data_IF_751716804269
#
_entry.id   IF_751716804269
#
_cell.length_a   1.000
_cell.length_b   1.000
_cell.length_c   1.000
_cell.angle_alpha   90.00
_cell.angle_beta   90.00
_cell.angle_gamma   90.00
#
_symmetry.space_group_name_H-M   'P 1'
#
loop_
_entity.id
_entity.type
_entity.pdbx_description
1 polymer ?
#
# COMPACT_ATOMS: atom_id res chain seq x y z
N UNK A 1 19.58 5.94 54.30
CA UNK A 1 19.08 6.43 52.85
C UNK A 1 20.61 5.94 52.37
N UNK A 2 21.42 5.10 52.59
CA UNK A 2 22.22 4.15 51.95
C UNK A 2 21.71 2.65 51.84
N UNK A 3 21.03 2.21 53.29
CA UNK A 3 20.50 0.86 53.65
C UNK A 3 19.66 0.29 52.06
N UNK A 4 19.08 0.86 51.08
CA UNK A 4 18.54 -0.07 49.74
C UNK A 4 19.53 -0.28 48.92
N UNK A 5 21.30 0.23 49.28
CA UNK A 5 21.91 -0.30 48.64
C UNK A 5 23.10 -1.33 49.38
N UNK A 6 22.07 -1.99 50.83
CA UNK A 6 22.94 -3.14 51.47
C UNK A 6 22.27 -4.62 50.96
N UNK A 7 23.40 -5.27 50.47
CA UNK A 7 23.26 -6.53 50.01
C UNK A 7 22.48 -7.63 51.16
N UNK A 8 21.53 -8.33 50.63
CA UNK A 8 20.23 -8.63 51.37
C UNK A 8 21.21 -10.14 51.81
N UNK A 9 21.86 -10.82 51.03
CA UNK A 9 22.30 -12.15 51.11
C UNK A 9 24.27 -12.14 50.96
N UNK A 10 24.80 -12.99 51.96
CA UNK A 10 26.51 -13.16 51.81
C UNK A 10 27.05 -13.63 50.57
N UNK A 11 27.80 -13.08 49.86
CA UNK A 11 28.20 -13.67 48.43
C UNK A 11 28.94 -14.90 48.37
N UNK A 12 29.38 -15.51 49.81
CA UNK A 12 29.85 -16.52 50.20
C UNK A 12 28.65 -17.79 49.88
N UNK A 13 27.60 -17.29 50.40
CA UNK A 13 26.27 -18.59 50.38
C UNK A 13 25.78 -18.27 48.53
N UNK A 14 26.08 -17.49 47.77
CA UNK A 14 25.88 -17.32 46.45
C UNK A 14 27.09 -18.14 45.83
N UNK A 15 27.93 -17.94 46.19
CA UNK A 15 29.37 -18.98 44.99
C UNK A 15 29.22 -20.27 45.01
N UNK A 16 28.26 -20.96 46.05
CA UNK A 16 27.62 -22.86 45.98
C UNK A 16 26.74 -22.98 44.92
N UNK A 17 25.97 -21.43 44.55
CA UNK A 17 24.92 -21.89 43.55
C UNK A 17 25.40 -21.44 42.18
N UNK A 18 26.42 -21.31 41.58
CA UNK A 18 27.22 -21.29 40.23
C UNK A 18 26.78 -22.17 39.37
N UNK A 19 26.04 -22.44 38.67
CA UNK A 19 25.44 -23.26 38.01
C UNK A 19 26.17 -23.24 36.64
N UNK A 20 26.45 -24.20 35.48
CA UNK A 20 27.04 -23.85 33.80
C UNK A 20 25.43 -23.65 32.97
N UNK A 21 25.46 -23.15 32.46
CA UNK A 21 24.07 -21.96 31.77
C UNK A 21 24.83 -22.06 30.03
N UNK A 22 24.27 -22.09 29.75
CA UNK A 22 23.85 -21.83 27.69
C UNK A 22 22.41 -20.71 27.83
N UNK A 23 22.75 -19.35 26.61
CA UNK A 23 21.84 -18.98 26.07
C UNK A 23 21.32 -19.83 24.76
N UNK A 24 20.51 -20.09 24.78
CA UNK A 24 19.33 -21.13 23.71
C UNK A 24 18.59 -20.28 23.30
N UNK A 25 18.73 -20.19 21.47
CA UNK A 25 18.19 -19.70 20.89
C UNK A 25 16.76 -20.35 19.75
N UNK A 26 15.76 -20.03 20.03
CA UNK A 26 14.46 -20.18 19.91
C UNK A 26 13.50 -19.77 19.04
N UNK A 27 12.48 -20.22 18.27
CA UNK A 27 12.25 -19.59 17.67
C UNK A 27 10.47 -19.92 17.78
N UNK A 28 9.66 -19.22 17.65
CA UNK A 28 7.93 -19.57 17.56
C UNK A 28 7.33 -18.93 16.66
N UNK A 29 5.67 -18.60 16.59
CA UNK A 29 5.09 -18.00 15.80
C UNK A 29 4.90 -16.35 16.03
N UNK A 30 5.58 -15.63 17.00
CA UNK A 30 5.55 -14.81 17.72
C UNK A 30 7.05 -14.14 17.14
N UNK A 31 8.06 -14.64 17.12
CA UNK A 31 9.45 -14.41 16.60
C UNK A 31 10.53 -15.36 17.45
N UNK A 32 12.13 -14.95 17.43
CA UNK A 32 12.50 -15.30 17.89
C UNK A 32 13.11 -15.09 19.12
N UNK A 33 13.41 -15.88 20.01
CA UNK A 33 13.79 -15.83 21.88
C UNK A 33 14.83 -16.23 22.15
N UNK A 34 15.04 -15.71 23.42
CA UNK A 34 16.26 -16.45 24.06
C UNK A 34 15.94 -17.06 25.27
N UNK A 35 16.43 -18.27 25.82
CA UNK A 35 16.58 -19.10 26.72
C UNK A 35 17.92 -19.60 27.80
N UNK A 36 17.94 -19.29 29.09
CA UNK A 36 18.48 -19.63 29.65
C UNK A 36 18.98 -21.06 29.68
N UNK A 37 19.88 -21.60 29.88
CA UNK A 37 19.13 -23.18 29.74
C UNK A 37 20.34 -23.98 30.57
N UNK A 38 20.33 -25.37 31.20
CA UNK A 38 21.32 -26.13 31.79
C UNK A 38 22.45 -26.73 30.20
N UNK A 39 23.35 -27.32 30.68
CA UNK A 39 24.27 -28.29 29.87
C UNK A 39 23.14 -29.07 29.11
N UNK A 40 22.35 -29.75 29.67
CA UNK A 40 21.30 -30.77 29.05
C UNK A 40 19.82 -30.24 28.33
N UNK A 41 19.87 -28.78 28.09
CA UNK A 41 19.19 -27.67 27.35
C UNK A 41 18.12 -28.37 28.27
N UNK A 42 17.34 -28.19 29.20
CA UNK A 42 16.46 -27.68 30.16
C UNK A 42 16.29 -26.50 30.51
N UNK A 43 15.26 -25.41 30.08
CA UNK A 43 15.39 -24.07 30.66
C UNK A 43 15.65 -24.15 32.29
N UNK A 44 16.28 -22.89 32.54
CA UNK A 44 16.65 -22.93 34.16
C UNK A 44 15.52 -21.61 34.40
N UNK A 45 14.95 -21.86 35.58
CA UNK A 45 13.20 -20.54 35.63
C UNK A 45 14.30 -19.86 36.50
N UNK A 46 14.99 -19.64 37.39
CA UNK A 46 16.18 -19.10 38.15
C UNK A 46 17.41 -19.17 38.23
N UNK A 47 17.92 -17.70 37.56
CA UNK A 47 19.28 -17.68 37.66
C UNK A 47 19.74 -16.70 38.29
N UNK A 48 20.90 -16.42 39.61
CA UNK A 48 21.04 -15.12 40.39
C UNK A 48 22.21 -14.71 39.79
N UNK A 49 22.07 -13.85 38.83
CA UNK A 49 23.21 -12.75 37.72
C UNK A 49 24.14 -12.62 38.80
N UNK A 50 24.05 -12.46 40.36
CA UNK A 50 25.05 -11.50 40.92
C UNK A 50 26.33 -12.77 41.46
N UNK A 51 25.86 -13.99 40.83
CA UNK A 51 27.06 -14.93 41.35
C UNK A 51 28.39 -15.27 39.76
N UNK A 52 27.57 -14.56 38.58
CA UNK A 52 28.64 -14.25 37.73
C UNK A 52 29.15 -12.58 37.91
N UNK A 53 30.37 -12.71 36.80
CA UNK A 53 31.09 -11.95 36.75
C UNK A 53 31.25 -11.15 34.98
N UNK A 54 31.29 -9.96 34.74
CA UNK A 54 32.01 -9.94 33.14
C UNK A 54 30.30 -9.90 32.36
N UNK A 55 30.38 -10.15 31.34
CA UNK A 55 29.61 -10.41 30.35
C UNK A 55 28.34 -11.16 30.78
N UNK A 56 28.64 -12.25 31.56
CA UNK A 56 27.79 -13.77 31.89
C UNK A 56 26.49 -12.64 32.40
N UNK A 57 27.17 -11.93 33.62
CA UNK A 57 26.32 -10.81 34.76
C UNK A 57 25.78 -9.98 34.32
N UNK A 58 25.88 -9.27 32.98
CA UNK A 58 25.48 -8.37 32.00
C UNK A 58 24.48 -8.70 31.97
N UNK A 59 24.99 -9.47 30.81
CA UNK A 59 23.67 -10.55 30.21
C UNK A 59 21.91 -10.96 31.28
N UNK A 60 22.78 -11.51 32.14
CA UNK A 60 21.58 -12.29 33.08
C UNK A 60 20.73 -11.45 33.71
N UNK A 61 21.61 -9.85 34.01
CA UNK A 61 20.63 -9.26 34.77
C UNK A 61 19.81 -7.87 34.02
N UNK A 62 20.58 -8.31 32.12
CA UNK A 62 19.81 -7.48 30.96
C UNK A 62 18.39 -8.50 31.44
N UNK A 63 18.09 -9.80 31.12
CA UNK A 63 17.14 -10.61 30.96
C UNK A 63 16.43 -11.00 31.67
N UNK A 64 16.80 -10.58 33.62
CA UNK A 64 15.85 -10.70 34.57
C UNK A 64 15.28 -8.99 34.81
N UNK A 65 16.04 -8.25 34.26
CA UNK A 65 14.98 -7.24 33.75
C UNK A 65 13.61 -7.05 33.27
N UNK A 66 14.09 -7.27 31.58
CA UNK A 66 13.22 -7.77 30.53
C UNK A 66 12.16 -8.32 31.25
N UNK A 67 12.43 -9.80 31.31
CA UNK A 67 11.31 -10.77 32.43
C UNK A 67 10.26 -10.08 33.40
N UNK A 68 10.74 -9.04 34.17
CA UNK A 68 10.23 -7.98 35.16
C UNK A 68 9.14 -7.31 34.29
N UNK A 69 9.85 -5.74 33.36
CA UNK A 69 9.18 -5.59 32.18
C UNK A 69 7.83 -6.10 31.39
N UNK A 70 7.72 -7.71 31.19
CA UNK A 70 7.09 -8.18 30.61
C UNK A 70 6.01 -9.00 31.52
N UNK A 71 6.80 -8.89 32.83
CA UNK A 71 5.30 -9.30 33.62
C UNK A 71 4.83 -7.96 34.36
N UNK A 72 4.55 -6.34 34.11
CA UNK A 72 3.91 -5.60 34.33
C UNK A 72 3.16 -5.25 33.26
N UNK A 73 3.53 -5.81 31.84
CA UNK A 73 2.76 -6.29 30.64
C UNK A 73 1.82 -7.30 30.28
N UNK A 74 0.36 -7.15 30.97
CA UNK A 74 -0.73 -7.86 30.64
C UNK A 74 -1.46 -7.83 29.95
N UNK A 75 -0.23 -8.81 28.74
CA UNK A 75 -1.35 -9.26 27.28
C UNK A 75 -1.79 -10.37 27.46
N UNK A 76 -3.39 -9.93 27.19
CA UNK A 76 -4.38 -11.42 26.80
C UNK A 76 -4.07 -11.82 25.65
N UNK A 77 -2.73 -11.30 25.16
CA UNK A 77 -2.40 -12.27 23.48
C UNK A 77 -1.75 -12.95 23.67
N UNK A 78 -0.54 -12.53 24.77
CA UNK A 78 0.62 -13.34 24.80
C UNK A 78 0.27 -14.31 26.29
N UNK A 79 0.08 -15.77 25.74
CA UNK A 79 0.48 -16.24 27.09
C UNK A 79 2.26 -16.53 27.68
N UNK A 80 3.04 -16.40 26.28
CA UNK A 80 4.06 -16.65 26.71
C UNK A 80 5.45 -15.80 27.56
N UNK A 81 6.07 -16.23 28.37
CA UNK A 81 6.67 -15.28 29.01
C UNK A 81 8.08 -15.39 28.62
N UNK A 82 8.23 -15.36 26.96
CA UNK A 82 9.29 -15.58 26.04
C UNK A 82 10.03 -13.94 26.18
N UNK A 83 11.42 -13.76 26.07
CA UNK A 83 12.32 -12.73 25.85
C UNK A 83 12.76 -12.52 24.20
N UNK A 84 11.49 -11.82 23.53
CA UNK A 84 11.89 -11.99 22.11
C UNK A 84 13.07 -10.54 21.65
N UNK A 85 13.86 -11.04 20.66
CA UNK A 85 14.80 -10.27 20.54
C UNK A 85 14.83 -9.19 20.05
N UNK A 86 13.41 -9.15 19.13
CA UNK A 86 13.19 -7.93 18.17
C UNK A 86 12.81 -6.73 19.36
N UNK A 87 12.23 -7.05 20.68
CA UNK A 87 11.85 -6.05 21.73
C UNK A 87 13.00 -5.33 22.24
N UNK A 88 13.92 -6.39 22.50
CA UNK A 88 15.76 -5.74 23.26
C UNK A 88 16.50 -6.14 22.32
N UNK A 89 16.60 -5.36 21.62
CA UNK A 89 17.91 -4.88 20.80
C UNK A 89 19.26 -5.09 20.97
N UNK A 90 19.35 -4.50 22.50
CA UNK A 90 20.50 -4.52 23.41
C UNK A 90 21.00 -5.22 23.91
N UNK A 91 19.99 -6.83 23.97
CA UNK A 91 20.33 -8.36 23.71
C UNK A 91 21.55 -8.90 22.75
N UNK A 92 20.50 -8.76 21.89
CA UNK A 92 21.31 -9.16 20.47
C UNK A 92 23.04 -8.82 20.53
N UNK A 93 23.00 -7.11 20.90
CA UNK A 93 24.74 -6.94 20.86
C UNK A 93 25.55 -7.43 22.08
N UNK A 94 24.68 -7.93 23.25
CA UNK A 94 25.58 -8.37 24.35
C UNK A 94 25.92 -10.20 24.22
N UNK A 95 24.89 -10.88 23.63
CA UNK A 95 24.81 -12.01 22.87
C UNK A 95 25.91 -12.06 22.19
N UNK A 96 26.56 -11.10 20.86
CA UNK A 96 27.53 -11.28 19.62
C UNK A 96 28.72 -11.19 20.47
N UNK A 97 28.99 -10.73 21.68
CA UNK A 97 30.47 -10.97 22.48
C UNK A 97 30.31 -12.13 23.21
N UNK A 98 29.46 -13.15 23.83
CA UNK A 98 28.95 -14.30 23.98
C UNK A 98 29.69 -15.32 23.44
N UNK A 99 30.25 -16.19 24.36
CA UNK A 99 30.42 -17.72 23.79
C UNK A 99 29.54 -18.79 23.48
N UNK A 100 28.69 -18.60 24.60
CA UNK A 100 27.66 -19.26 25.09
C UNK A 100 26.11 -19.55 24.51
N UNK A 101 25.91 -19.37 22.70
CA UNK A 101 24.71 -19.17 22.30
C UNK A 101 25.00 -20.29 21.62
N UNK A 102 23.48 -20.67 21.94
CA UNK A 102 23.45 -22.29 21.16
C UNK A 102 22.15 -22.23 20.66
N UNK A 103 21.76 -23.06 19.48
CA UNK A 103 20.68 -23.92 19.20
C UNK A 103 19.83 -24.57 19.71
N UNK A 104 18.55 -24.86 19.16
CA UNK A 104 17.85 -26.63 19.91
C UNK A 104 18.68 -27.62 19.95
N UNK A 105 20.11 -27.63 19.37
CA UNK A 105 20.29 -29.40 18.90
C UNK A 105 21.78 -29.22 19.26
N UNK A 106 21.73 -28.37 20.28
CA UNK A 106 23.23 -28.14 21.21
C UNK A 106 24.47 -27.48 20.08
N UNK A 107 24.36 -26.90 19.11
CA UNK A 107 25.43 -26.16 17.82
C UNK A 107 25.53 -25.10 18.66
N UNK A 108 26.94 -24.23 18.09
CA UNK A 108 27.37 -23.23 18.98
C UNK A 108 26.82 -22.03 17.59
N UNK A 109 26.47 -21.00 17.74
CA UNK A 109 25.62 -20.12 17.09
C UNK A 109 26.88 -18.66 17.55
N UNK A 110 27.24 -18.53 15.98
CA UNK A 110 28.56 -17.79 15.54
C UNK A 110 27.77 -16.34 15.42
N UNK A 111 28.82 -14.82 15.37
CA UNK A 111 28.36 -14.05 14.66
C UNK A 111 29.21 -13.71 13.58
N UNK A 112 28.75 -13.71 12.68
CA UNK A 112 29.84 -12.84 11.33
C UNK A 112 30.20 -12.06 11.22
N UNK A 113 31.12 -11.20 10.67
CA UNK A 113 31.45 -9.57 10.45
C UNK A 113 30.96 -9.05 9.37
N UNK A 114 30.22 -8.04 9.15
CA UNK A 114 29.72 -7.61 7.92
C UNK A 114 28.71 -7.42 8.14
N UNK A 115 28.11 -6.38 7.19
CA UNK A 115 26.73 -6.36 6.54
C UNK A 115 26.30 -6.81 5.42
N UNK A 116 25.08 -7.18 5.29
CA UNK A 116 24.94 -7.67 4.12
C UNK A 116 23.33 -7.19 3.98
N UNK A 117 23.11 -7.58 2.67
CA UNK A 117 22.07 -6.94 2.24
C UNK A 117 20.90 -8.27 1.63
N UNK A 118 19.37 -7.63 2.20
CA UNK A 118 18.44 -8.68 1.99
C UNK A 118 18.16 -8.31 0.08
N UNK A 119 18.16 -8.75 -0.25
CA UNK A 119 17.99 -9.32 -2.17
C UNK A 119 16.49 -9.97 -2.34
N UNK A 120 15.77 -9.10 -3.00
CA UNK A 120 14.43 -9.94 -3.29
C UNK A 120 14.75 -10.07 -5.13
N UNK A 121 14.70 -11.42 -5.45
CA UNK A 121 15.03 -11.91 -6.57
C UNK A 121 13.73 -12.24 -7.46
N UNK A 122 13.53 -11.59 -8.73
CA UNK A 122 12.35 -11.88 -9.57
C UNK A 122 13.28 -12.85 -10.80
N UNK A 123 12.70 -14.12 -10.89
CA UNK A 123 12.89 -14.70 -12.03
C UNK A 123 11.62 -15.40 -12.86
N UNK A 124 12.10 -15.42 -13.88
CA UNK A 124 10.99 -15.74 -15.03
C UNK A 124 10.85 -17.28 -14.26
N UNK A 125 9.50 -18.02 -14.79
CA UNK A 125 9.22 -19.59 -14.35
C UNK A 125 9.67 -20.45 -15.80
N UNK A 126 10.88 -21.42 -15.59
CA UNK A 126 10.52 -21.94 -17.28
C UNK A 126 9.50 -22.81 -17.52
N UNK A 127 8.97 -23.38 -16.82
CA UNK A 127 7.18 -24.29 -17.10
C UNK A 127 6.35 -23.19 -17.44
N UNK A 128 6.14 -22.23 -16.87
CA UNK A 128 5.23 -21.17 -17.55
C UNK A 128 5.93 -19.74 -17.56
N UNK A 129 5.83 -19.12 -18.60
CA UNK A 129 6.89 -17.81 -19.37
C UNK A 129 6.35 -16.98 -18.89
N UNK A 130 4.79 -17.16 -18.89
CA UNK A 130 4.08 -15.90 -18.64
C UNK A 130 4.05 -15.20 -16.80
N UNK A 131 4.81 -16.16 -16.40
CA UNK A 131 4.70 -16.55 -14.73
C UNK A 131 6.34 -15.83 -13.73
N UNK A 132 6.15 -15.05 -13.18
CA UNK A 132 7.46 -14.72 -12.61
C UNK A 132 7.18 -15.25 -10.72
N UNK A 133 8.31 -15.92 -10.42
CA UNK A 133 9.13 -16.47 -9.30
C UNK A 133 9.78 -14.93 -8.33
N UNK A 134 9.34 -14.71 -7.93
CA UNK A 134 9.81 -13.99 -6.29
C UNK A 134 10.11 -14.81 -5.21
N UNK A 135 11.42 -14.84 -4.67
CA UNK A 135 11.96 -15.32 -3.39
C UNK A 135 12.70 -14.25 -3.31
N UNK A 136 13.19 -14.26 -1.63
CA UNK A 136 14.05 -13.13 -0.83
C UNK A 136 15.25 -14.51 -0.73
N UNK A 137 16.51 -13.61 -0.67
CA UNK A 137 17.68 -14.38 -0.10
C UNK A 137 18.60 -13.30 0.30
N UNK A 138 19.31 -13.93 1.40
CA UNK A 138 20.34 -13.59 1.92
C UNK A 138 21.99 -14.26 1.64
N UNK A 139 22.62 -13.35 0.94
CA UNK A 139 24.47 -13.92 0.96
C UNK A 139 24.06 -15.21 0.13
N UNK A 140 23.38 -15.36 -1.21
CA UNK A 140 23.09 -16.19 -1.51
C UNK A 140 22.41 -17.56 -0.86
N UNK A 141 21.62 -17.40 0.07
CA UNK A 141 20.88 -18.59 1.11
C UNK A 141 19.58 -18.15 0.91
N UNK A 142 18.28 -18.49 0.42
CA UNK A 142 17.47 -18.53 0.54
C UNK A 142 16.67 -19.06 1.97
N UNK A 143 17.25 -20.25 2.54
CA UNK A 143 17.05 -19.96 3.99
C UNK A 143 17.62 -19.72 4.64
N UNK A 144 16.18 -18.46 5.82
CA UNK A 144 16.98 -18.03 6.65
C UNK A 144 16.00 -17.33 7.56
N UNK A 145 16.06 -17.18 8.75
CA UNK A 145 14.57 -16.99 9.71
C UNK A 145 15.59 -15.54 10.39
N UNK A 146 14.51 -14.25 10.48
CA UNK A 146 15.00 -13.34 11.34
C UNK A 146 15.10 -13.28 12.84
N UNK A 147 15.92 -12.84 13.28
CA UNK A 147 16.06 -12.63 14.66
C UNK A 147 15.27 -10.93 15.03
N UNK A 148 16.15 -10.06 14.09
CA UNK A 148 15.51 -8.45 14.36
C UNK A 148 15.09 -8.48 13.02
N UNK A 149 14.45 -6.74 12.91
CA UNK A 149 14.46 -6.18 11.74
C UNK A 149 16.22 -5.76 11.11
N UNK A 150 17.38 -6.42 11.91
CA UNK A 150 18.66 -5.96 11.42
C UNK A 150 19.39 -7.34 11.73
N UNK A 151 18.93 -8.62 11.98
CA UNK A 151 19.67 -9.67 12.25
C UNK A 151 19.07 -10.68 11.51
N UNK A 152 20.20 -11.46 11.02
CA UNK A 152 19.09 -12.95 10.44
C UNK A 152 20.61 -14.17 10.71
N UNK A 153 19.60 -14.96 11.12
CA UNK A 153 20.36 -17.00 11.15
C UNK A 153 19.89 -17.59 9.97
N UNK A 154 21.31 -17.82 9.57
CA UNK A 154 21.79 -18.28 8.21
C UNK A 154 22.74 -19.64 8.52
N UNK A 155 22.38 -20.77 8.44
CA UNK A 155 22.84 -22.24 8.89
C UNK A 155 23.73 -21.97 9.83
N UNK A 156 22.91 -21.46 11.00
CA UNK A 156 23.68 -21.51 12.68
C UNK A 156 24.70 -20.27 12.71
N UNK A 157 24.56 -19.29 11.47
CA UNK A 157 25.96 -17.86 11.97
C UNK A 157 24.35 -16.75 11.97
N UNK A 158 24.82 -15.59 12.77
CA UNK A 158 24.39 -14.84 12.78
C UNK A 158 24.84 -13.69 12.02
N UNK A 159 24.18 -13.10 10.66
CA UNK A 159 24.57 -11.99 9.93
C UNK A 159 24.16 -11.11 10.50
N UNK A 160 24.56 -9.63 10.32
CA UNK A 160 24.24 -8.04 10.33
C UNK A 160 23.70 -7.98 9.36
N UNK A 161 22.31 -7.29 9.04
CA UNK A 161 21.51 -6.81 7.67
C UNK A 161 21.44 -5.11 8.12
N UNK A 162 21.55 -4.38 7.24
CA UNK A 162 20.48 -3.26 7.21
C UNK A 162 19.13 -3.04 7.62
N UNK A 163 18.63 -2.50 8.13
CA UNK A 163 17.57 -2.41 9.18
C UNK A 163 16.18 -2.75 7.62
N UNK A 164 15.56 -3.84 7.98
CA UNK A 164 14.52 -4.39 6.83
C UNK A 164 13.21 -3.49 7.35
N UNK A 165 13.14 -3.03 8.35
CA UNK A 165 11.50 -2.14 8.78
C UNK A 165 11.02 -2.90 9.65
N UNK A 166 9.58 -2.80 10.15
CA UNK A 166 9.01 -3.15 11.24
C UNK A 166 8.29 -4.82 10.66
N UNK A 167 8.21 -4.92 9.18
CA UNK A 167 7.33 -5.89 9.07
C UNK A 167 8.34 -7.38 8.02
N UNK A 168 9.48 -6.78 8.92
CA UNK A 168 10.44 -7.66 8.84
C UNK A 168 10.64 -9.50 8.49
N UNK A 169 9.25 -9.75 10.03
CA UNK A 169 8.80 -11.09 9.83
C UNK A 169 7.95 -11.55 8.82
N UNK A 170 6.86 -10.51 8.38
CA UNK A 170 6.26 -10.24 6.86
C UNK A 170 6.70 -10.98 5.65
N UNK A 171 8.33 -10.58 5.36
CA UNK A 171 8.98 -10.86 4.29
C UNK A 171 8.92 -11.77 3.05
N UNK A 172 8.68 -13.02 3.72
CA UNK A 172 8.43 -14.69 3.55
C UNK A 172 7.22 -14.48 2.45
N UNK A 173 6.58 -13.39 2.83
CA UNK A 173 5.25 -13.65 2.88
C UNK A 173 5.02 -12.79 0.68
N UNK A 174 6.10 -12.63 0.43
CA UNK A 174 6.83 -12.42 -0.91
C UNK A 174 7.57 -13.09 -1.53
N UNK A 175 7.93 -14.56 -0.77
CA UNK A 175 8.10 -15.82 -1.77
C UNK A 175 7.42 -16.79 -1.94
N UNK A 176 6.85 -16.12 -3.56
CA UNK A 176 5.73 -16.57 -4.20
C UNK A 176 5.73 -16.54 -5.88
N UNK A 177 4.87 -16.99 -6.48
CA UNK A 177 4.18 -16.90 -8.03
C UNK A 177 3.43 -16.16 -8.59
N UNK A 178 3.46 -15.04 -9.26
CA UNK A 178 2.77 -14.21 -9.80
C UNK A 178 2.84 -14.03 -11.20
N UNK A 179 1.58 -13.28 -11.98
CA UNK A 179 1.67 -13.05 -13.32
C UNK A 179 2.43 -12.44 -13.35
N UNK A 180 3.24 -12.10 -14.63
CA UNK A 180 4.08 -10.66 -14.67
C UNK A 180 3.57 -9.36 -14.78
N UNK A 181 2.01 -9.30 -15.23
CA UNK A 181 1.27 -7.99 -15.32
C UNK A 181 1.08 -7.61 -13.89
N UNK A 182 1.40 -8.15 -12.75
CA UNK A 182 1.45 -8.15 -11.31
C UNK A 182 2.38 -7.53 -10.64
N UNK A 183 3.67 -7.53 -11.48
CA UNK A 183 4.75 -7.35 -10.94
C UNK A 183 5.60 -5.76 -10.44
N UNK A 184 4.41 -4.75 -11.16
CA UNK A 184 4.69 -3.25 -10.87
C UNK A 184 3.64 -3.00 -9.12
N UNK A 185 2.71 -3.70 -9.05
CA UNK A 185 1.61 -3.85 -7.63
C UNK A 185 2.62 -4.72 -6.99
N UNK A 186 3.20 -5.41 -6.60
CA UNK A 186 4.04 -6.53 -5.85
C UNK A 186 5.15 -5.52 -5.50
N UNK A 187 5.87 -5.15 -6.28
CA UNK A 187 7.08 -4.19 -5.98
C UNK A 187 6.79 -3.23 -5.15
N UNK A 188 5.89 -2.57 -5.46
CA UNK A 188 5.23 -1.67 -4.75
C UNK A 188 4.97 -1.37 -3.17
N UNK A 189 4.16 -2.61 -3.36
CA UNK A 189 3.68 -2.96 -1.97
C UNK A 189 5.20 -3.10 -1.08
N UNK A 190 5.83 -4.00 -1.74
CA UNK A 190 7.39 -4.38 -1.36
C UNK A 190 7.95 -2.95 -0.58
N UNK A 191 8.35 -2.27 -1.33
CA UNK A 191 9.06 -0.41 -1.16
C UNK A 191 8.30 0.33 -0.26
N UNK A 192 7.21 -0.14 -0.20
CA UNK A 192 6.14 0.54 0.53
C UNK A 192 6.45 0.54 1.91
N UNK A 193 6.28 -1.27 2.67
CA UNK A 193 6.13 -1.58 3.65
C UNK A 193 7.51 -1.58 4.35
N UNK A 194 8.90 -2.01 3.35
CA UNK A 194 10.15 -2.52 3.64
C UNK A 194 10.76 -1.60 3.40
N UNK A 195 12.22 -1.00 4.15
CA UNK A 195 13.46 -0.59 3.96
C UNK A 195 15.00 -1.67 3.64
N UNK A 196 15.79 -0.81 2.65
CA UNK A 196 16.87 -1.58 2.78
C UNK A 196 17.03 -2.99 2.05
N UNK A 197 16.20 -3.10 1.07
CA UNK A 197 15.56 -4.63 0.10
C UNK A 197 16.35 -4.36 -0.91
N UNK A 198 17.29 -4.84 -1.95
CA UNK A 198 17.79 -4.87 -3.03
C UNK A 198 16.98 -5.35 -4.15
N UNK A 199 16.17 -5.24 -4.97
CA UNK A 199 15.21 -5.60 -6.36
C UNK A 199 16.35 -6.45 -7.34
N UNK A 200 16.05 -7.91 -7.43
CA UNK A 200 17.07 -7.79 -8.70
C UNK A 200 16.30 -8.74 -9.84
N UNK A 201 16.28 -8.09 -10.56
CA UNK A 201 15.36 -8.60 -11.56
C UNK A 201 15.96 -8.89 -12.82
N UNK A 202 16.47 -9.96 -13.69
CA UNK A 202 16.94 -10.42 -14.69
C UNK A 202 18.14 -9.48 -15.23
N UNK A 203 18.05 -8.45 -16.47
CA UNK A 203 18.90 -7.28 -16.28
C UNK A 203 18.54 -5.74 -16.41
N UNK A 204 17.41 -5.83 -15.28
CA UNK A 204 17.00 -4.34 -14.93
C UNK A 204 17.45 -3.89 -14.24
N UNK A 205 17.82 -2.40 -14.29
CA UNK A 205 18.78 -1.30 -13.34
C UNK A 205 17.26 -1.01 -12.44
N UNK A 206 17.61 -1.25 -11.03
CA UNK A 206 16.56 -0.32 -10.30
C UNK A 206 17.25 0.90 -9.49
N UNK A 207 16.60 2.19 -10.00
CA UNK A 207 16.52 3.14 -9.63
C UNK A 207 16.01 3.96 -8.47
N UNK A 208 16.26 4.70 -7.83
CA UNK A 208 15.59 5.40 -6.84
C UNK A 208 15.73 6.70 -7.47
N UNK A 209 14.48 7.40 -7.28
CA UNK A 209 14.01 8.70 -8.19
C UNK A 209 14.12 9.69 -6.83
N UNK A 210 14.79 10.69 -6.97
CA UNK A 210 15.02 12.12 -6.05
C UNK A 210 13.40 13.00 -6.01
N UNK A 211 12.92 12.82 -7.47
CA UNK A 211 11.78 13.61 -7.81
C UNK A 211 10.87 12.83 -7.24
N UNK A 212 9.52 13.22 -6.66
CA UNK A 212 8.00 12.54 -6.80
C UNK A 212 7.50 12.45 -7.68
N UNK A 213 6.66 11.26 -7.77
CA UNK A 213 5.81 11.06 -8.93
C UNK A 213 4.41 11.79 -8.44
N UNK A 214 3.93 12.70 -8.97
CA UNK A 214 2.05 12.77 -9.14
C UNK A 214 1.55 11.98 -9.56
N UNK A 215 0.72 11.45 -8.58
CA UNK A 215 -0.14 10.55 -9.04
C UNK A 215 -1.75 11.19 -9.63
N UNK A 216 -2.12 10.12 -10.44
CA UNK A 216 -3.61 10.53 -11.02
C UNK A 216 -4.31 10.90 -10.23
N UNK A 217 -5.39 11.48 -9.93
CA UNK A 217 -6.54 11.91 -9.49
C UNK A 217 -7.29 10.70 -10.15
N UNK A 218 -8.60 10.19 -9.29
CA UNK A 218 -9.45 8.82 -9.82
C UNK A 218 -10.53 8.99 -9.17
N UNK A 219 -11.54 9.35 -9.78
CA UNK A 219 -13.07 9.32 -9.21
C UNK A 219 -13.80 8.26 -9.51
N UNK A 220 -14.44 7.25 -8.38
CA UNK A 220 -14.82 5.89 -9.21
C UNK A 220 -16.45 5.57 -8.47
N UNK A 221 -17.42 5.54 -9.13
CA UNK A 221 -18.60 5.32 -9.46
C UNK A 221 -18.66 3.30 -8.91
N UNK A 222 -18.95 3.63 -7.91
CA UNK A 222 -19.06 2.25 -6.80
C UNK A 222 -20.50 1.49 -7.45
N UNK A 223 -21.36 2.10 -6.77
CA UNK A 223 -22.71 1.02 -7.18
C UNK A 223 -23.69 2.10 -6.64
N UNK A 224 -25.19 1.74 -7.29
CA UNK A 224 -26.12 2.49 -6.62
C UNK A 224 -27.02 1.56 -5.99
N UNK A 225 -27.32 1.81 -4.53
CA UNK A 225 -27.86 1.39 -3.70
C UNK A 225 -29.48 1.15 -4.33
N UNK A 226 -30.24 -0.28 -3.33
CA UNK A 226 -31.67 -0.80 -3.16
C UNK A 226 -32.24 0.83 -3.12
N UNK A 227 -32.25 1.42 -2.49
CA UNK A 227 -32.40 3.14 -2.20
C UNK A 227 -32.29 3.84 -2.90
N UNK A 228 -31.64 4.03 -4.38
CA UNK A 228 -31.50 5.04 -5.18
C UNK A 228 -30.03 6.02 -4.66
N UNK A 229 -29.22 5.30 -3.67
CA UNK A 229 -28.35 6.58 -3.28
C UNK A 229 -27.22 5.81 -4.30
N UNK A 230 -26.49 6.84 -4.25
CA UNK A 230 -24.48 6.69 -5.23
C UNK A 230 -23.74 6.33 -4.62
N UNK A 231 -23.45 5.61 -4.40
CA UNK A 231 -21.62 5.61 -3.51
C UNK A 231 -20.58 6.19 -5.05
N UNK A 232 -19.87 6.92 -4.49
CA UNK A 232 -18.65 7.69 -5.01
C UNK A 232 -17.56 7.65 -4.26
N UNK A 233 -16.34 7.16 -4.49
CA UNK A 233 -15.01 6.89 -4.12
C UNK A 233 -14.00 8.02 -4.69
N UNK A 234 -13.37 8.83 -4.02
CA UNK A 234 -12.37 9.28 -4.72
C UNK A 234 -10.76 8.58 -4.77
N UNK A 235 -10.03 8.50 -5.53
CA UNK A 235 -8.58 7.69 -5.48
C UNK A 235 -7.98 8.34 -6.04
N UNK A 236 -6.65 7.40 -6.13
CA UNK A 236 -5.62 7.59 -7.05
C UNK A 236 -5.58 6.87 -7.86
N UNK A 237 -4.32 6.56 -9.34
CA UNK A 237 -4.42 5.72 -10.42
C UNK A 237 -2.69 6.00 -10.88
N UNK A 238 -1.78 5.24 -11.11
CA UNK A 238 -0.55 5.36 -11.73
C UNK A 238 -0.15 4.68 -12.42
N UNK A 239 0.41 4.63 -13.71
CA UNK A 239 1.08 3.29 -14.72
C UNK A 239 -0.21 2.38 -15.04
N UNK A 240 0.33 1.29 -14.26
CA UNK A 240 -0.82 -0.34 -14.30
C UNK A 240 -1.58 -0.20 -13.11
N UNK A 241 -1.33 0.72 -11.67
CA UNK A 241 -1.71 0.19 -10.73
C UNK A 241 -3.09 1.32 -10.51
N UNK A 242 -4.16 0.75 -10.42
CA UNK A 242 -5.60 0.97 -10.72
C UNK A 242 -6.17 1.26 -9.53
N UNK A 243 -6.62 2.07 -9.58
CA UNK A 243 -7.68 2.78 -8.43
C UNK A 243 -7.85 1.59 -6.99
N UNK A 244 -8.31 0.64 -6.91
CA UNK A 244 -8.62 -0.10 -6.41
C UNK A 244 -7.19 -0.89 -5.26
N UNK A 245 -6.71 -0.61 -6.03
CA UNK A 245 -5.06 -0.95 -5.59
C UNK A 245 -4.74 0.28 -4.37
N UNK A 246 -4.76 1.16 -5.06
CA UNK A 246 -4.48 2.40 -3.83
C UNK A 246 -5.94 2.72 -2.91
N UNK A 247 -6.64 2.28 -2.69
CA UNK A 247 -7.72 2.16 -1.43
C UNK A 247 -7.58 0.41 -0.95
N UNK A 248 -7.10 -0.52 -0.93
CA UNK A 248 -6.88 -1.63 -0.48
C UNK A 248 -5.72 -1.84 0.37
N UNK A 249 -4.59 -0.96 -0.13
CA UNK A 249 -2.88 -0.45 0.11
C UNK A 249 -2.81 0.76 0.99
N UNK A 250 -1.71 1.02 1.48
CA UNK A 250 -0.70 2.60 1.89
C UNK A 250 0.04 2.91 1.69
N UNK A 251 -0.23 3.08 0.29
CA UNK A 251 1.16 3.20 -0.56
C UNK A 251 1.84 5.01 -0.19
N UNK A 252 3.07 4.81 0.11
CA UNK A 252 3.85 6.29 0.18
C UNK A 252 4.93 6.05 -1.00
N UNK A 253 5.29 4.90 -1.47
CA UNK A 253 6.03 5.05 -2.76
C UNK A 253 5.49 3.66 -4.10
N UNK A 254 5.57 4.31 -5.21
CA UNK A 254 5.27 3.31 -5.79
C UNK A 254 6.59 2.86 -7.09
N UNK A 255 6.37 2.18 -7.74
CA UNK A 255 7.47 1.45 -8.35
C UNK A 255 6.88 1.16 -9.89
N UNK A 256 7.51 1.90 -11.29
CA UNK A 256 6.92 1.77 -12.29
C UNK A 256 8.17 1.29 -13.12
N UNK A 257 7.86 0.06 -14.11
CA UNK A 257 8.63 -0.86 -14.61
C UNK A 257 8.41 -0.21 -16.43
N UNK A 258 9.88 0.11 -17.13
CA UNK A 258 9.49 0.23 -18.07
C UNK A 258 10.72 -0.54 -18.85
N UNK A 259 9.92 -1.66 -19.18
CA UNK A 259 10.56 -2.96 -20.25
C UNK A 259 11.47 -2.40 -21.43
N UNK A 260 11.26 -1.33 -22.18
CA UNK A 260 11.89 -1.07 -23.37
C UNK A 260 13.49 -0.49 -22.35
N UNK A 261 13.36 0.13 -21.85
CA UNK A 261 14.53 0.57 -21.29
C UNK A 261 14.96 -0.14 -20.05
N UNK A 262 14.66 -1.52 -19.61
CA UNK A 262 14.83 -2.15 -18.82
C UNK A 262 14.98 -1.81 -17.52
N UNK A 263 14.49 -0.54 -16.85
CA UNK A 263 14.49 -0.09 -15.60
C UNK A 263 13.34 -0.23 -15.00
N UNK A 264 13.42 -0.18 -13.71
CA UNK A 264 12.54 -0.22 -12.53
C UNK A 264 12.71 0.96 -11.89
N UNK A 265 12.12 2.48 -11.60
CA UNK A 265 11.88 3.36 -10.88
C UNK A 265 10.95 3.63 -9.81
N UNK A 266 11.76 3.71 -8.79
CA UNK A 266 11.07 3.97 -7.50
C UNK A 266 11.15 5.24 -7.28
N UNK A 267 9.81 6.06 -6.92
CA UNK A 267 9.06 7.24 -6.57
C UNK A 267 8.62 7.33 -5.41
N UNK A 268 8.73 8.36 -4.68
CA UNK A 268 7.98 8.82 -3.22
C UNK A 268 7.00 9.51 -4.59
N UNK A 269 5.35 9.26 -3.39
CA UNK A 269 3.89 9.47 -3.62
C UNK A 269 3.94 11.20 -3.50
N UNK A 270 3.31 11.60 -4.86
CA UNK A 270 2.29 12.98 -4.33
C UNK A 270 1.02 12.57 -5.21
N UNK A 271 0.01 13.16 -3.68
CA UNK A 271 -1.35 12.97 -3.99
C UNK A 271 -2.40 14.23 -4.14
N UNK A 272 -1.06 15.49 -4.33
CA UNK A 272 -1.66 16.68 -4.17
C UNK A 272 -3.13 16.90 -5.12
N UNK A 273 -2.90 16.16 -6.29
CA UNK A 273 -4.26 16.65 -7.38
C UNK A 273 -5.57 15.86 -6.37
N UNK A 274 -5.04 14.87 -5.81
CA UNK A 274 -5.90 14.20 -5.22
C UNK A 274 -6.69 14.27 -4.15
N UNK A 275 -5.86 15.22 -3.34
CA UNK A 275 -6.58 15.78 -2.24
C UNK A 275 -7.60 16.78 -2.78
N UNK A 276 -6.96 17.87 -4.13
CA UNK A 276 -7.84 18.64 -4.51
C UNK A 276 -8.93 18.09 -5.05
N UNK A 277 -8.84 17.00 -6.02
CA UNK A 277 -10.53 16.26 -6.22
C UNK A 277 -11.10 16.06 -5.42
N UNK A 278 -10.73 15.22 -3.99
CA UNK A 278 -11.68 15.49 -3.02
C UNK A 278 -12.68 16.70 -2.12
N UNK A 279 -11.30 17.62 -1.96
CA UNK A 279 -12.01 19.02 -1.82
C UNK A 279 -12.77 19.36 -2.46
N UNK A 280 -12.82 19.31 -3.74
CA UNK A 280 -13.60 19.76 -5.14
C UNK A 280 -14.98 18.95 -4.91
N UNK A 281 -15.05 17.82 -4.58
CA UNK A 281 -16.27 16.72 -4.47
C UNK A 281 -17.23 17.29 -3.22
N UNK A 282 -16.54 17.00 -2.10
CA UNK A 282 -16.82 17.69 -0.43
C UNK A 282 -17.29 19.11 -1.21
N UNK A 283 -17.15 19.76 -1.29
CA UNK A 283 -17.59 21.32 -1.49
C UNK A 283 -18.79 21.55 -2.46
N UNK A 284 -18.53 20.82 -3.86
CA UNK A 284 -19.61 20.29 -4.46
C UNK A 284 -21.01 19.89 -3.59
N UNK A 285 -20.94 18.83 -3.17
CA UNK A 285 -21.95 17.74 -2.32
C UNK A 285 -22.39 19.00 -1.34
N UNK A 286 -21.92 19.63 -0.46
CA UNK A 286 -21.74 20.72 0.68
C UNK A 286 -23.00 21.78 -0.10
N UNK A 287 -22.99 22.29 -1.25
CA UNK A 287 -22.99 23.63 -1.44
C UNK A 287 -24.60 23.48 -2.31
N UNK A 288 -24.68 21.74 -2.72
CA UNK A 288 -25.99 21.09 -3.43
C UNK A 288 -26.98 20.45 -1.46
N UNK A 289 -26.37 20.22 -0.83
CA UNK A 289 -26.90 19.84 0.70
C UNK A 289 -27.50 20.83 1.05
N UNK A 290 -26.90 22.43 0.95
CA UNK A 290 -27.33 24.00 1.64
C UNK A 290 -28.63 24.03 0.68
N UNK A 291 -28.70 23.39 -0.63
CA UNK A 291 -30.17 23.72 -1.43
C UNK A 291 -31.09 23.34 -1.63
N UNK A 292 -30.82 21.67 -1.16
CA UNK A 292 -31.24 20.44 -0.75
C UNK A 292 -31.51 20.27 0.67
N UNK A 293 -32.73 20.87 1.56
CA UNK A 293 -32.44 20.78 3.16
C UNK A 293 -32.85 19.29 3.18
N UNK A 294 -33.77 18.68 2.12
CA UNK A 294 -34.56 17.39 2.28
C UNK A 294 -33.44 16.41 2.40
N UNK A 295 -32.05 16.37 1.94
CA UNK A 295 -31.54 15.06 1.53
C UNK A 295 -29.84 15.81 1.72
N UNK A 296 -29.41 14.46 2.55
CA UNK A 296 -28.10 14.42 3.01
C UNK A 296 -27.23 13.42 2.34
N UNK A 297 -25.65 13.86 2.64
CA UNK A 297 -24.72 12.58 1.86
C UNK A 297 -24.04 12.41 3.39
N UNK A 298 -23.38 11.27 3.48
CA UNK A 298 -22.30 11.12 4.25
C UNK A 298 -21.36 11.05 3.55
N UNK A 299 -19.83 11.20 4.11
CA UNK A 299 -18.70 10.78 4.17
C UNK A 299 -17.73 10.28 4.92
N UNK A 300 -16.63 9.28 4.57
CA UNK A 300 -15.70 8.33 5.39
C UNK A 300 -14.52 8.01 4.76
N UNK A 301 -13.40 8.47 4.71
CA UNK A 301 -12.22 7.75 4.02
C UNK A 301 -12.08 7.75 2.37
N UNK A 302 -13.29 9.30 1.99
CA UNK A 302 -13.05 9.45 0.63
C UNK A 302 -14.04 8.93 -0.19
N UNK A 303 -14.93 8.03 0.46
CA UNK A 303 -15.78 7.53 -0.08
C UNK A 303 -17.20 8.01 0.25
N UNK A 304 -17.85 8.89 -0.42
CA UNK A 304 -19.11 9.07 -0.33
C UNK A 304 -20.72 8.56 -0.53
N UNK A 305 -21.28 8.61 0.15
CA UNK A 305 -22.69 7.97 -0.01
C UNK A 305 -23.72 9.05 0.02
N UNK A 306 -24.59 9.22 -1.32
CA UNK A 306 -25.23 10.03 -1.61
C UNK A 306 -26.52 9.82 -1.74
N UNK A 307 -27.68 10.61 -1.10
CA UNK A 307 -28.63 9.96 -1.43
C UNK A 307 -29.55 10.99 -3.06
N UNK A 308 -30.28 10.38 -3.53
CA UNK A 308 -30.70 10.42 -4.94
C UNK A 308 -31.22 11.81 -5.40
N UNK A 309 -31.91 12.63 -4.38
CA UNK A 309 -32.08 13.94 -4.57
C UNK A 309 -30.62 15.28 -5.27
N UNK A 310 -29.48 14.80 -4.30
CA UNK A 310 -28.52 15.09 -4.00
C UNK A 310 -27.39 14.64 -5.40
N UNK A 311 -27.58 13.13 -5.56
CA UNK A 311 -26.87 12.65 -6.38
C UNK A 311 -27.08 12.57 -7.66
N UNK A 312 -28.44 13.28 -8.60
CA UNK A 312 -29.16 13.82 -9.41
C UNK A 312 -28.64 15.26 -9.74
N UNK A 313 -28.50 16.00 -8.51
CA UNK A 313 -28.06 17.51 -9.16
C UNK A 313 -26.32 17.50 -9.22
N UNK A 314 -26.18 16.87 -8.57
CA UNK A 314 -24.13 16.86 -8.44
C UNK A 314 -23.89 15.93 -10.00
N UNK A 315 -24.86 14.76 -10.64
CA UNK A 315 -24.20 14.66 -11.90
C UNK A 315 -24.30 15.51 -12.96
N UNK A 316 -25.82 16.28 -12.82
CA UNK A 316 -26.13 17.21 -13.81
C UNK A 316 -24.99 18.61 -13.72
N UNK A 317 -24.75 19.09 -12.52
CA UNK A 317 -23.89 20.33 -12.29
C UNK A 317 -22.58 20.04 -12.90
N UNK A 318 -21.72 19.05 -11.60
CA UNK A 318 -20.87 19.02 -11.81
C UNK A 318 -19.94 17.74 -12.09
N UNK A 319 -20.56 17.01 -12.96
CA UNK A 319 -20.19 15.55 -13.96
C UNK A 319 -18.96 16.04 -14.57
N UNK A 320 -19.58 17.02 -15.28
CA UNK A 320 -18.61 17.82 -16.52
C UNK A 320 -17.14 18.15 -15.83
N UNK A 321 -17.00 18.44 -14.78
CA UNK A 321 -16.09 19.21 -14.37
C UNK A 321 -14.94 18.27 -13.70
N UNK A 322 -15.58 16.87 -12.97
CA UNK A 322 -14.97 15.91 -12.63
C UNK A 322 -14.27 15.14 -13.95
N UNK A 323 -14.97 14.76 -14.88
CA UNK A 323 -14.19 14.16 -15.90
C UNK A 323 -13.04 14.85 -16.50
N UNK A 324 -13.09 16.33 -16.66
CA UNK A 324 -12.05 17.04 -16.92
C UNK A 324 -10.86 17.17 -16.20
N UNK A 325 -10.79 16.45 -14.70
CA UNK A 325 -9.73 16.42 -13.78
C UNK A 325 -9.41 15.53 -13.52
N UNK A 326 -9.86 13.92 -13.59
CA UNK A 326 -9.57 13.36 -12.95
C UNK A 326 -10.31 11.93 -13.91
N UNK A 327 -9.74 10.35 -14.08
CA UNK A 327 -9.87 9.51 -14.63
C UNK A 327 -11.24 9.13 -13.71
N UNK A 328 -12.48 8.58 -14.40
CA UNK A 328 -13.63 7.96 -13.95
C UNK A 328 -13.85 6.69 -14.32
N UNK A 329 -13.69 6.16 -13.15
CA UNK A 329 -14.14 4.48 -13.32
C UNK A 329 -15.66 4.04 -12.86
N UNK A 330 -16.30 2.82 -13.25
CA UNK A 330 -17.25 2.40 -13.31
C UNK A 330 -18.65 3.46 -13.81
N UNK A 331 -18.39 4.51 -14.34
CA UNK A 331 -19.04 5.01 -15.34
C UNK A 331 -20.68 4.24 -15.85
N UNK A 332 -20.63 2.97 -16.49
CA UNK A 332 -21.86 2.29 -16.65
C UNK A 332 -22.80 1.83 -15.65
N UNK A 333 -22.55 2.53 -13.84
CA UNK A 333 -23.32 2.10 -12.72
C UNK A 333 -24.12 3.15 -13.16
N UNK A 334 -23.97 4.40 -13.92
CA UNK A 334 -24.45 5.92 -13.90
C UNK A 334 -25.60 5.53 -14.97
N UNK A 335 -25.63 4.51 -15.92
CA UNK A 335 -26.94 3.88 -15.99
C UNK A 335 -28.29 3.29 -15.72
N UNK A 336 -28.30 3.26 -14.75
CA UNK A 336 -29.38 3.28 -13.95
C UNK A 336 -30.17 4.98 -13.44
N UNK A 337 -29.34 5.75 -13.24
CA UNK A 337 -30.09 6.76 -13.68
C UNK A 337 -30.72 7.39 -15.26
N UNK A 338 -30.51 6.82 -16.06
CA UNK A 338 -30.96 7.04 -17.43
C UNK A 338 -29.75 7.80 -18.11
N UNK A 339 -28.40 8.03 -17.39
CA UNK A 339 -27.33 8.73 -17.98
C UNK A 339 -26.46 8.21 -19.12
N UNK A 340 -26.16 8.47 -19.91
CA UNK A 340 -25.61 8.08 -21.48
C UNK A 340 -24.27 8.63 -21.23
N UNK A 341 -23.02 8.20 -21.36
CA UNK A 341 -21.66 8.47 -21.63
C UNK A 341 -21.17 7.89 -22.76
N UNK A 342 -21.97 8.13 -24.01
CA UNK A 342 -21.42 7.75 -25.14
C UNK A 342 -21.01 8.95 -25.91
N UNK A 343 -19.78 8.09 -26.27
CA UNK A 343 -18.88 9.94 -27.56
C UNK A 343 -19.55 9.86 -28.45
N UNK A 344 -19.65 11.47 -28.65
CA UNK A 344 -20.82 11.54 -29.76
C UNK A 344 -20.33 11.80 -31.15
N UNK A 345 -20.55 10.87 -32.25
CA UNK A 345 -20.24 10.84 -33.33
C UNK A 345 -21.04 11.87 -34.40
N UNK A 346 -19.99 13.10 -35.22
CA UNK A 346 -20.54 13.55 -36.20
C UNK A 346 -20.53 13.51 -37.39
N UNK A 347 -21.98 13.34 -37.91
CA UNK A 347 -22.00 12.92 -39.19
C UNK A 347 -22.08 14.19 -40.07
N UNK A 348 -21.66 14.91 -41.44
CA UNK A 348 -21.57 15.57 -42.24
C UNK A 348 -21.68 15.07 -44.01
N UNK A 349 -22.95 15.77 -44.06
CA UNK A 349 -22.90 15.17 -45.26
C UNK A 349 -22.85 16.22 -46.75
N UNK A 350 -21.75 16.44 -47.66
CA UNK A 350 -21.14 17.30 -48.19
C UNK A 350 -21.83 17.32 -49.28
N UNK A 351 -23.18 18.14 -49.72
CA UNK A 351 -23.11 18.24 -51.30
C UNK A 351 -23.01 18.95 -52.28
N UNK A 352 -21.61 18.49 -53.05
CA UNK A 352 -20.77 19.32 -54.14
C UNK A 352 -20.08 20.36 -53.73
N UNK A 353 -19.19 20.90 -54.56
CA UNK A 353 -18.01 21.29 -54.31
C UNK A 353 -17.91 23.03 -53.52
N UNK A 354 -18.72 23.85 -53.24
CA UNK A 354 -18.90 25.15 -52.98
C UNK A 354 -20.09 25.31 -52.34
N UNK A 355 -20.35 25.48 -51.26
CA UNK A 355 -21.37 25.54 -50.59
C UNK A 355 -21.03 25.70 -48.90
N UNK A 356 -21.74 26.72 -48.29
CA UNK A 356 -21.80 27.22 -46.78
C UNK A 356 -22.73 26.09 -46.38
N UNK A 357 -22.17 25.27 -44.87
CA UNK A 357 -22.96 24.49 -44.22
C UNK A 357 -23.73 25.05 -43.87
N UNK A 358 -25.53 24.77 -44.45
CA UNK A 358 -26.28 24.87 -44.29
C UNK A 358 -27.04 24.13 -43.21
N UNK A 359 -28.00 24.65 -42.52
CA UNK A 359 -29.10 24.18 -41.21
C UNK A 359 -29.22 22.61 -41.63
N UNK A 360 -29.19 21.79 -42.41
CA UNK A 360 -29.68 20.63 -42.31
C UNK A 360 -28.44 19.56 -43.05
N UNK A 361 -27.38 20.02 -42.77
CA UNK A 361 -26.19 19.27 -43.49
C UNK A 361 -25.28 18.47 -42.64
N UNK A 362 -25.94 18.28 -41.44
CA UNK A 362 -24.75 18.50 -40.33
C UNK A 362 -25.47 17.62 -38.90
N UNK A 363 -25.53 16.26 -38.62
CA UNK A 363 -26.04 15.68 -37.60
C UNK A 363 -25.10 14.93 -36.65
N UNK A 364 -25.41 15.00 -35.67
CA UNK A 364 -24.70 14.65 -34.43
C UNK A 364 -25.56 13.62 -34.00
N UNK A 365 -25.11 12.47 -33.83
CA UNK A 365 -25.43 10.97 -33.38
C UNK A 365 -24.49 10.72 -31.72
N UNK A 366 -25.89 10.42 -31.10
CA UNK A 366 -25.68 10.11 -29.59
C UNK A 366 -26.30 8.57 -29.34
N UNK A 367 -25.51 7.57 -29.37
CA UNK A 367 -26.07 6.20 -28.87
C UNK A 367 -27.01 5.85 -30.43
N UNK A 368 -28.57 5.93 -30.18
CA UNK A 368 -29.30 5.81 -31.34
C UNK A 368 -29.99 6.85 -32.11
N UNK A 369 -30.09 8.15 -31.33
CA UNK A 369 -30.53 8.96 -31.59
C UNK A 369 -29.76 10.06 -32.49
N UNK A 370 -30.45 11.01 -33.39
CA UNK A 370 -29.74 11.91 -34.51
C UNK A 370 -30.26 13.24 -33.89
N UNK A 371 -29.36 13.89 -34.10
CA UNK A 371 -29.95 15.48 -33.45
C UNK A 371 -29.41 16.63 -34.56
N UNK A 372 -29.69 17.70 -34.94
CA UNK A 372 -29.21 18.56 -35.38
C UNK A 372 -28.77 19.52 -34.64
N UNK A 373 -27.07 20.13 -35.13
CA UNK A 373 -26.35 20.60 -34.42
C UNK A 373 -26.76 21.77 -34.18
N UNK A 374 -27.40 22.72 -34.61
CA UNK A 374 -27.62 24.11 -33.33
C UNK A 374 -28.97 23.62 -32.54
N UNK A 375 -29.82 22.45 -32.88
CA UNK A 375 -30.67 22.03 -31.96
C UNK A 375 -30.30 22.01 -30.58
N UNK A 376 -29.02 20.49 -30.76
CA UNK A 376 -28.36 19.68 -29.90
C UNK A 376 -27.56 21.10 -28.91
N UNK A 377 -26.57 22.27 -29.62
CA UNK A 377 -26.25 23.09 -28.72
C UNK A 377 -27.21 24.34 -28.10
N UNK A 378 -28.47 24.21 -28.49
CA UNK A 378 -29.76 25.16 -27.92
C UNK A 378 -29.68 24.30 -26.63
N UNK A 379 -30.19 22.78 -26.95
CA UNK A 379 -30.59 22.62 -25.82
C UNK A 379 -30.06 21.82 -24.59
N UNK A 380 -28.39 21.82 -25.20
CA UNK A 380 -27.17 21.86 -23.94
C UNK A 380 -26.60 23.29 -23.50
N UNK A 381 -27.17 24.27 -24.08
CA UNK A 381 -27.28 25.71 -23.40
C UNK A 381 -28.49 25.92 -22.37
N UNK A 382 -29.52 25.26 -22.73
CA UNK A 382 -31.05 25.17 -21.74
C UNK A 382 -30.82 24.50 -20.74
N UNK A 383 -29.95 23.47 -20.88
CA UNK A 383 -30.16 22.21 -19.46
C UNK A 383 -28.83 21.16 -19.50
N UNK A 384 -27.76 22.24 -20.34
CA UNK A 384 -26.55 21.34 -19.54
C UNK A 384 -26.22 19.37 -20.10
N UNK A 385 -27.61 19.36 -20.55
CA UNK A 385 -27.42 17.84 -20.81
C UNK A 385 -28.42 17.25 -22.55
N UNK A 386 -28.64 16.49 -22.96
CA UNK A 386 -29.79 16.69 -24.40
C UNK A 386 -30.35 15.22 -24.02
N UNK A 387 -31.71 15.44 -23.99
CA UNK A 387 -32.60 14.16 -23.75
C UNK A 387 -32.15 13.23 -25.07
N UNK A 388 -32.39 12.11 -24.94
CA UNK A 388 -32.50 10.92 -25.95
C UNK A 388 -33.81 10.43 -26.15
N UNK A 389 -34.25 10.03 -26.94
CA UNK A 389 -35.84 9.53 -27.35
C UNK A 389 -35.95 8.31 -26.42
N UNK A 390 -35.12 8.10 -26.26
CA UNK A 390 -35.27 6.72 -25.17
C UNK A 390 -35.28 6.66 -23.58
N UNK A 391 -35.58 8.15 -23.34
CA UNK A 391 -35.36 8.63 -21.99
C UNK A 391 -34.54 9.31 -20.82
N UNK A 392 -33.32 9.16 -22.13
CA UNK A 392 -31.95 8.57 -21.15
C UNK A 392 -31.48 10.66 -21.34
N UNK A 393 -30.24 11.00 -20.41
CA UNK A 393 -29.89 11.78 -20.98
C UNK A 393 -28.34 12.19 -21.12
N UNK A 394 -27.88 12.41 -22.23
CA UNK A 394 -26.66 12.31 -22.87
C UNK A 394 -25.65 13.86 -22.25
N UNK A 395 -24.60 13.42 -21.55
CA UNK A 395 -23.94 14.52 -21.00
C UNK A 395 -22.31 14.89 -21.85
N UNK A 396 -22.42 15.93 -22.46
CA UNK A 396 -21.12 16.50 -23.31
C UNK A 396 -19.88 16.95 -22.69
N UNK A 397 -19.12 17.04 -23.52
CA UNK A 397 -18.24 17.58 -22.75
C UNK A 397 -18.22 19.32 -23.49
N UNK A 398 -18.26 20.08 -22.73
CA UNK A 398 -18.01 21.40 -23.18
C UNK A 398 -17.51 21.96 -24.12
N UNK A 399 -16.02 21.49 -24.33
CA UNK A 399 -14.56 21.38 -24.71
C UNK A 399 -15.22 21.09 -26.45
N UNK A 400 -16.41 19.96 -26.47
CA UNK A 400 -16.47 19.68 -27.46
C UNK A 400 -17.77 20.50 -28.36
N UNK A 401 -18.48 20.87 -27.45
CA UNK A 401 -19.77 21.92 -28.04
C UNK A 401 -19.67 23.10 -28.27
N UNK A 402 -18.02 23.97 -27.03
CA UNK A 402 -17.24 24.97 -27.55
C UNK A 402 -16.38 24.73 -28.95
N UNK A 403 -15.90 23.69 -29.47
CA UNK A 403 -15.11 23.49 -30.82
C UNK A 403 -16.54 23.73 -31.61
N UNK A 404 -17.75 22.81 -32.06
CA UNK A 404 -19.04 23.15 -32.58
C UNK A 404 -19.38 24.48 -32.83
N UNK A 405 -19.83 24.89 -31.39
CA UNK A 405 -20.33 26.53 -31.89
C UNK A 405 -19.32 27.21 -32.13
N UNK A 406 -18.05 27.16 -31.85
CA UNK A 406 -16.40 28.03 -33.17
C UNK A 406 -16.59 27.71 -34.35
N UNK A 407 -17.00 26.76 -34.50
CA UNK A 407 -16.74 26.13 -36.31
C UNK A 407 -18.29 26.13 -36.83
N UNK A 408 -19.29 26.20 -36.19
CA UNK A 408 -20.55 26.56 -36.98
C UNK A 408 -21.44 28.08 -36.25
N UNK A 409 -20.08 28.49 -36.37
CA UNK A 409 -21.16 29.87 -35.73
C UNK A 409 -21.58 30.82 -36.86
N UNK A 410 -23.03 31.17 -36.65
CA UNK A 410 -23.41 32.09 -37.69
C UNK A 410 -22.87 33.34 -37.90
N UNK A 411 -22.07 33.49 -39.15
CA UNK A 411 -21.90 35.05 -38.93
C UNK A 411 -23.34 35.93 -39.18
N UNK A 412 -23.33 36.82 -38.86
CA UNK A 412 -24.88 37.35 -38.53
C UNK A 412 -24.88 38.29 -39.93
#
# INVERSE_FOLDING_TARGET
>A
MLDIFKQEKSFLTRAKEKSSFKYVLNFDETGSFIEVCDNKLKPINSIDYRVYNGLDREILQFLDQCLQDTFFQISWEDDSSHIYLDKYPKLVELLRNSDKLFDKKNNNIKFETGIYQVDLKVVTNENQKDKLILFCNIDNCDEFRFLTQSYVLVDGIIKQINSIGENFNQLKNFDTTIEEDKLEEILTILVTHFENINIIYQDFIVEQKEEKKVVNSAVIFEKITNENELILRTSATVGKLSPQFFNDFNITKIVLLNELEKSISIYECDFTEVFEVYAMVFKNLTAIKRAVKTSSFSEEDGLFIIEEEIAQKYILEHLHNIISRCEIFGSDKLKAYKYNTSKPTLNVAFKDKIDFLDTGDVTVTIGVDEFNIFDMINLYKKHSYIPLSNGDKSILDKSYISKLERIFKKDK
#
